data_IF_848002472046
#
_entry.id   IF_848002472046
#
_cell.length_a   1.000
_cell.length_b   1.000
_cell.length_c   1.000
_cell.angle_alpha   90.00
_cell.angle_beta   90.00
_cell.angle_gamma   90.00
#
_symmetry.space_group_name_H-M   'P 1'
#
loop_
_entity.id
_entity.type
_entity.pdbx_description
1 polymer ?
#
# COMPACT_ATOMS: atom_id res chain seq x y z
N UNK A 1 23.75 -104.91 -0.59
CA UNK A 1 25.35 -104.20 -0.78
C UNK A 1 24.49 -102.76 -1.28
N UNK A 2 25.05 -101.82 -0.09
CA UNK A 2 25.08 -100.65 -0.59
C UNK A 2 24.18 -99.47 -0.68
N UNK A 3 23.54 -98.75 0.08
CA UNK A 3 23.65 -97.50 0.79
C UNK A 3 24.02 -96.51 -0.49
N UNK A 4 23.76 -95.43 -0.74
CA UNK A 4 23.55 -94.07 0.02
C UNK A 4 22.82 -92.95 -1.22
N UNK A 5 22.14 -92.16 -0.98
CA UNK A 5 23.23 -90.90 0.18
C UNK A 5 21.60 -89.83 0.77
N UNK A 6 21.67 -89.32 1.03
CA UNK A 6 20.96 -87.95 1.73
C UNK A 6 20.78 -86.89 1.24
N UNK A 7 20.35 -85.81 0.11
CA UNK A 7 20.30 -85.07 0.08
C UNK A 7 19.57 -84.13 0.47
N UNK A 8 20.47 -83.37 1.86
CA UNK A 8 20.14 -81.86 2.70
C UNK A 8 19.86 -80.78 1.72
N UNK A 9 18.90 -80.91 1.36
CA UNK A 9 18.42 -79.10 0.65
C UNK A 9 18.73 -78.16 1.62
N UNK A 10 19.87 -77.27 0.94
CA UNK A 10 19.89 -76.23 2.31
C UNK A 10 19.63 -74.97 1.59
N UNK A 11 18.13 -74.62 2.34
CA UNK A 11 17.26 -73.31 1.64
C UNK A 11 17.57 -72.20 2.30
N UNK A 12 18.91 -71.69 1.74
CA UNK A 12 19.42 -70.46 2.46
C UNK A 12 18.49 -69.60 2.13
N UNK A 13 18.05 -69.09 2.64
CA UNK A 13 16.50 -67.67 2.79
C UNK A 13 17.49 -66.63 3.67
N UNK A 14 17.67 -66.02 2.23
CA UNK A 14 18.09 -64.46 2.27
C UNK A 14 17.15 -63.82 3.03
N UNK A 15 17.17 -63.57 4.13
CA UNK A 15 16.30 -62.68 4.79
C UNK A 15 16.60 -61.08 4.29
N UNK A 16 16.29 -60.65 3.07
CA UNK A 16 16.32 -59.09 2.61
C UNK A 16 15.70 -58.14 3.68
N UNK A 17 16.35 -57.96 4.72
CA UNK A 17 15.94 -56.80 5.67
C UNK A 17 15.85 -55.37 4.62
N UNK A 18 14.74 -55.36 4.08
CA UNK A 18 14.41 -53.96 3.96
C UNK A 18 14.58 -52.53 5.21
N UNK A 19 15.36 -52.13 5.56
CA UNK A 19 15.73 -51.17 6.19
C UNK A 19 14.82 -49.80 5.44
N UNK A 20 13.76 -49.42 6.35
CA UNK A 20 12.72 -48.60 5.90
C UNK A 20 13.43 -47.89 6.62
N UNK A 21 14.10 -46.65 5.87
CA UNK A 21 14.53 -45.13 7.10
C UNK A 21 13.28 -44.99 7.60
N UNK A 22 12.88 -45.34 9.05
CA UNK A 22 12.08 -44.10 9.59
C UNK A 22 13.11 -42.65 9.88
N UNK A 23 12.39 -41.91 8.63
CA UNK A 23 12.50 -40.49 9.04
C UNK A 23 12.04 -40.08 10.36
N UNK A 24 12.42 -39.98 11.10
CA UNK A 24 11.80 -39.37 12.43
C UNK A 24 11.99 -37.88 12.03
N UNK A 25 10.63 -37.07 12.05
CA UNK A 25 10.51 -35.42 11.77
C UNK A 25 10.51 -34.80 13.21
N UNK A 26 11.55 -34.00 13.64
CA UNK A 26 12.00 -33.29 14.44
C UNK A 26 10.78 -32.67 14.99
N UNK A 27 9.80 -32.31 14.05
CA UNK A 27 8.75 -31.73 14.46
C UNK A 27 7.52 -31.89 14.24
N UNK A 28 6.17 -32.61 14.32
CA UNK A 28 5.18 -32.66 13.43
C UNK A 28 4.02 -31.70 13.92
N UNK A 29 3.78 -31.17 13.32
CA UNK A 29 2.65 -29.81 13.17
C UNK A 29 1.49 -30.20 12.59
N UNK A 30 0.35 -30.14 13.57
CA UNK A 30 -1.76 -30.08 12.96
C UNK A 30 -2.18 -29.19 12.39
N UNK A 31 -2.64 -28.92 10.75
CA UNK A 31 -3.39 -27.98 10.72
C UNK A 31 -4.79 -28.13 10.90
N UNK A 32 -5.32 -27.50 12.16
CA UNK A 32 -6.39 -27.58 12.05
C UNK A 32 -7.56 -26.35 11.67
N UNK A 33 -8.24 -27.08 10.21
CA UNK A 33 -9.19 -26.28 9.22
C UNK A 33 -10.36 -25.66 10.21
N UNK A 34 -10.57 -25.58 11.44
CA UNK A 34 -11.78 -25.17 11.86
C UNK A 34 -11.74 -23.88 12.72
N UNK A 35 -10.11 -23.61 12.78
CA UNK A 35 -9.66 -21.91 13.10
C UNK A 35 -9.94 -21.38 12.11
N UNK A 36 -10.30 -19.95 12.38
CA UNK A 36 -10.99 -18.62 11.50
C UNK A 36 -9.72 -17.32 11.91
N UNK A 37 -9.16 -17.13 11.58
CA UNK A 37 -8.18 -16.09 11.86
C UNK A 37 -8.86 -14.63 11.20
N UNK A 38 -9.65 -14.91 10.41
CA UNK A 38 -9.97 -13.73 9.44
C UNK A 38 -9.96 -13.99 7.85
N UNK A 39 -10.13 -13.06 7.14
CA UNK A 39 -10.09 -13.19 5.55
C UNK A 39 -8.97 -13.15 5.19
N UNK A 40 -7.70 -13.75 4.34
CA UNK A 40 -6.88 -13.31 3.84
C UNK A 40 -7.47 -12.03 2.83
N UNK A 41 -6.70 -11.18 2.57
CA UNK A 41 -7.62 -10.42 1.33
C UNK A 41 -6.31 -10.22 0.49
N UNK A 42 -5.46 -10.21 0.56
CA UNK A 42 -4.04 -10.70 -0.40
C UNK A 42 -2.70 -9.94 -0.41
N UNK A 43 -1.74 -10.20 -1.60
CA UNK A 43 -0.48 -9.11 -1.13
C UNK A 43 -0.28 -7.86 -2.39
N UNK A 44 0.40 -7.88 -2.17
CA UNK A 44 0.82 -6.32 -3.40
C UNK A 44 1.99 -5.27 -2.85
N UNK A 45 1.93 -4.81 -3.93
CA UNK A 45 2.77 -3.35 -3.93
C UNK A 45 2.39 -2.02 -3.91
N UNK A 46 2.94 -1.31 -3.74
CA UNK A 46 2.94 0.37 -4.49
C UNK A 46 3.79 0.43 -5.15
N UNK A 47 2.31 0.92 -6.26
CA UNK A 47 2.79 1.27 -7.85
C UNK A 47 4.47 2.82 -7.51
N UNK A 48 4.38 3.05 -6.36
CA UNK A 48 5.56 4.32 -6.04
C UNK A 48 6.71 3.68 -5.69
N UNK A 49 7.85 4.23 -6.56
CA UNK A 49 7.49 5.30 -7.36
C UNK A 49 8.00 4.75 -8.70
N UNK A 50 8.44 3.46 -8.81
CA UNK A 50 8.78 2.43 -9.52
C UNK A 50 8.05 2.65 -11.00
N UNK A 51 6.85 2.54 -10.99
CA UNK A 51 5.92 3.09 -12.24
C UNK A 51 5.84 4.29 -12.41
N UNK A 52 6.07 5.64 -12.04
CA UNK A 52 6.16 6.67 -12.55
C UNK A 52 7.63 6.38 -13.91
N UNK A 53 8.47 6.33 -13.72
CA UNK A 53 9.96 5.46 -14.40
C UNK A 53 9.47 4.53 -15.41
N UNK A 54 8.19 3.21 -15.00
CA UNK A 54 8.40 2.32 -16.10
C UNK A 54 6.47 1.76 -16.26
N UNK A 55 5.57 2.61 -15.93
CA UNK A 55 4.66 2.30 -15.75
C UNK A 55 3.93 1.48 -17.05
N UNK A 56 4.39 2.09 -18.34
CA UNK A 56 4.15 1.23 -19.61
C UNK A 56 4.66 -0.11 -20.01
N UNK A 57 5.55 -0.71 -19.18
CA UNK A 57 6.02 -1.64 -19.29
C UNK A 57 5.58 -2.83 -18.93
N UNK A 58 5.26 -3.45 -19.84
CA UNK A 58 4.34 -4.94 -19.66
C UNK A 58 5.15 -6.13 -19.39
N UNK A 59 6.67 -6.11 -19.19
CA UNK A 59 6.68 -7.32 -18.89
C UNK A 59 7.03 -7.08 -17.22
N UNK A 60 7.57 -5.99 -16.48
CA UNK A 60 7.34 -5.73 -15.20
C UNK A 60 6.16 -6.16 -14.77
N UNK A 61 4.68 -5.71 -15.44
CA UNK A 61 2.92 -5.70 -15.02
C UNK A 61 3.18 -7.10 -15.27
N UNK A 62 3.69 -7.41 -15.38
CA UNK A 62 3.29 -9.30 -15.84
C UNK A 62 4.06 -10.15 -14.86
N UNK A 63 5.33 -9.48 -14.67
CA UNK A 63 5.87 -10.34 -13.55
C UNK A 63 5.25 -9.65 -11.94
N UNK A 64 4.94 -8.47 -11.98
CA UNK A 64 4.12 -8.32 -10.88
C UNK A 64 2.64 -9.33 -10.34
N UNK A 65 1.72 -8.88 -11.25
CA UNK A 65 0.58 -9.08 -11.75
C UNK A 65 -0.38 -10.10 -12.38
N UNK A 66 0.86 -11.37 -12.66
CA UNK A 66 -0.14 -12.60 -13.05
C UNK A 66 0.96 -13.60 -12.56
N UNK A 67 0.36 -14.64 -12.74
CA UNK A 67 1.16 -16.15 -12.46
C UNK A 67 2.02 -16.44 -13.32
N UNK A 68 2.12 -15.66 -14.89
CA UNK A 68 3.10 -16.41 -15.71
C UNK A 68 4.62 -16.16 -15.42
N UNK A 69 5.48 -16.94 -16.21
CA UNK A 69 6.60 -17.02 -16.40
C UNK A 69 7.04 -15.92 -16.97
N UNK A 70 8.05 -14.90 -16.46
CA UNK A 70 8.59 -13.98 -17.64
C UNK A 70 10.12 -13.80 -17.59
N UNK A 71 10.58 -13.76 -18.49
CA UNK A 71 11.85 -13.34 -18.70
C UNK A 71 12.37 -12.18 -18.88
N UNK A 72 13.31 -11.75 -17.96
CA UNK A 72 13.72 -10.26 -17.46
C UNK A 72 15.06 -10.40 -17.03
N UNK A 73 16.19 -9.63 -18.68
CA UNK A 73 17.32 -9.43 -18.79
C UNK A 73 17.86 -10.92 -18.53
N UNK A 74 17.45 -12.15 -19.54
CA UNK A 74 17.91 -13.52 -19.72
C UNK A 74 17.43 -13.85 -18.21
N UNK A 75 17.10 -13.86 -17.31
CA UNK A 75 16.38 -14.45 -16.36
C UNK A 75 14.95 -14.67 -15.81
N UNK A 76 14.70 -16.10 -16.01
CA UNK A 76 13.31 -16.09 -15.99
C UNK A 76 12.51 -16.12 -14.51
N UNK A 77 11.78 -15.38 -14.27
CA UNK A 77 11.41 -15.27 -12.96
C UNK A 77 9.79 -15.73 -13.00
N UNK A 78 8.77 -16.37 -12.25
CA UNK A 78 7.94 -16.02 -11.93
C UNK A 78 7.12 -15.05 -11.41
N UNK A 79 5.95 -14.72 -12.05
CA UNK A 79 4.62 -13.98 -11.90
C UNK A 79 4.07 -14.10 -10.15
N UNK A 80 4.48 -13.19 -9.81
CA UNK A 80 3.73 -12.59 -8.36
C UNK A 80 2.35 -12.74 -7.97
N UNK A 81 1.55 -12.60 -8.83
CA UNK A 81 -0.05 -12.97 -9.12
C UNK A 81 -0.14 -11.90 -7.50
N UNK A 82 -0.03 -10.68 -8.24
CA UNK A 82 -0.11 -9.40 -7.03
C UNK A 82 -1.56 -9.20 -7.28
N UNK A 83 -2.82 -9.19 -6.35
CA UNK A 83 -3.98 -8.82 -5.96
C UNK A 83 -4.07 -7.53 -5.86
N UNK A 84 -3.31 -7.50 -4.89
CA UNK A 84 -3.38 -5.39 -4.62
C UNK A 84 -2.76 -4.42 -4.97
N UNK A 85 -2.90 -3.07 -5.50
CA UNK A 85 -2.12 -2.51 -6.27
C UNK A 85 -2.33 -0.86 -5.40
N UNK A 86 -1.28 -0.50 -4.38
CA UNK A 86 -1.23 0.84 -4.40
C UNK A 86 -0.98 2.05 -5.14
N UNK A 87 -1.97 3.40 -5.37
CA UNK A 87 -1.49 4.27 -6.24
C UNK A 87 -1.22 5.81 -5.50
N UNK A 88 -0.04 6.53 -5.50
CA UNK A 88 0.24 7.57 -5.29
C UNK A 88 -0.26 8.77 -5.68
N UNK A 89 -1.28 9.41 -5.38
CA UNK A 89 -2.01 10.63 -5.36
C UNK A 89 -0.64 11.61 -5.32
N UNK A 90 0.15 12.18 -6.41
CA UNK A 90 1.40 12.92 -6.35
C UNK A 90 0.93 14.50 -5.84
N UNK A 91 2.41 14.57 -5.20
CA UNK A 91 2.21 16.56 -4.42
C UNK A 91 2.80 17.08 -5.45
N UNK A 92 3.58 16.92 -6.29
CA UNK A 92 4.29 17.49 -7.27
C UNK A 92 4.24 18.19 -8.42
N UNK A 93 4.42 19.48 -8.64
CA UNK A 93 4.30 20.01 -9.94
C UNK A 93 4.94 21.15 -10.11
N UNK A 94 5.34 21.94 -11.13
CA UNK A 94 6.05 22.74 -11.99
C UNK A 94 5.17 23.89 -12.25
N UNK A 95 3.80 24.16 -12.03
CA UNK A 95 3.30 25.47 -12.19
C UNK A 95 3.93 26.67 -11.27
N UNK A 96 3.42 27.38 -11.85
CA UNK A 96 3.91 28.90 -10.97
C UNK A 96 2.03 29.22 -10.82
N UNK A 97 1.80 29.61 -9.46
CA UNK A 97 0.73 30.47 -9.10
C UNK A 97 0.86 31.89 -9.23
N UNK A 98 -0.25 32.49 -9.49
CA UNK A 98 0.04 34.35 -10.15
C UNK A 98 1.69 34.67 -10.11
N UNK A 99 1.68 34.03 -11.08
CA UNK A 99 3.08 34.29 -11.40
C UNK A 99 4.41 34.36 -10.83
N UNK A 100 4.41 33.69 -9.86
CA UNK A 100 5.44 34.19 -8.61
C UNK A 100 5.60 32.75 -7.61
N UNK A 101 4.49 32.22 -6.91
CA UNK A 101 4.36 31.05 -6.10
C UNK A 101 4.61 30.07 -6.76
N UNK A 102 5.77 29.25 -6.42
CA UNK A 102 6.05 27.88 -7.37
C UNK A 102 6.57 26.55 -5.87
N UNK A 103 6.20 25.95 -6.21
CA UNK A 103 6.73 24.58 -5.52
C UNK A 103 8.51 25.19 -4.98
N UNK A 104 8.54 24.59 -3.61
CA UNK A 104 10.16 24.65 -2.97
C UNK A 104 10.67 22.81 -3.15
N UNK A 105 11.44 22.78 -3.77
CA UNK A 105 12.38 21.52 -3.70
C UNK A 105 13.53 21.31 -3.01
N UNK A 106 13.31 20.34 -2.10
CA UNK A 106 14.59 19.97 -1.35
C UNK A 106 15.55 19.60 -2.19
N UNK A 107 17.10 20.37 -1.78
CA UNK A 107 18.14 20.29 -2.17
C UNK A 107 18.76 18.60 -2.10
N UNK A 108 18.48 18.11 -1.94
CA UNK A 108 18.49 16.26 -2.06
C UNK A 108 17.36 15.45 -2.51
N UNK A 109 16.53 15.79 -3.19
CA UNK A 109 15.33 15.47 -3.98
C UNK A 109 16.00 14.71 -5.03
N UNK A 110 15.41 13.21 -4.88
CA UNK A 110 15.44 12.30 -5.93
C UNK A 110 14.67 13.00 -6.93
N UNK A 111 15.02 12.91 -8.25
CA UNK A 111 13.56 13.34 -9.23
C UNK A 111 12.59 12.50 -9.70
N UNK A 112 13.26 11.42 -9.54
CA UNK A 112 12.75 9.79 -9.91
C UNK A 112 11.50 10.03 -8.45
N UNK A 113 11.64 10.34 -7.64
CA UNK A 113 10.59 10.30 -6.14
C UNK A 113 9.59 11.52 -5.90
N UNK A 114 9.66 11.98 -7.15
CA UNK A 114 8.57 13.80 -7.16
C UNK A 114 7.23 13.07 -8.00
N UNK A 115 6.14 12.54 -7.56
CA UNK A 115 5.30 12.15 -8.15
C UNK A 115 3.95 13.15 -8.41
N UNK A 116 3.83 13.19 -9.94
CA UNK A 116 3.08 14.09 -10.45
C UNK A 116 1.42 14.10 -9.94
N UNK A 117 0.72 15.60 -9.00
CA UNK A 117 -0.14 15.84 -8.56
C UNK A 117 -1.74 16.24 -9.56
N UNK A 118 -2.26 16.42 -9.57
CA UNK A 118 -3.45 16.82 -10.00
C UNK A 118 -4.43 18.11 -10.10
N UNK A 119 -4.11 18.56 -8.70
CA UNK A 119 -4.60 19.99 -8.20
C UNK A 119 -3.54 20.94 -8.21
N UNK A 120 -3.29 21.46 -9.55
CA UNK A 120 -2.31 22.59 -9.59
C UNK A 120 -2.58 24.13 -9.21
N UNK A 121 -3.76 24.22 -8.77
CA UNK A 121 -3.80 25.65 -7.93
C UNK A 121 -5.13 25.55 -7.25
N UNK A 122 -5.21 26.39 -5.82
CA UNK A 122 -6.28 26.34 -5.37
C UNK A 122 -7.57 27.43 -5.94
N UNK A 123 -7.46 27.54 -7.30
CA UNK A 123 -8.64 28.67 -7.98
C UNK A 123 -9.76 27.82 -7.83
N UNK A 124 -9.75 26.70 -7.92
CA UNK A 124 -11.00 26.27 -8.27
C UNK A 124 -10.87 24.80 -7.93
N UNK A 125 -12.04 24.07 -6.81
CA UNK A 125 -12.14 22.72 -7.28
C UNK A 125 -13.01 21.98 -7.78
N UNK A 126 -13.25 22.16 -8.96
CA UNK A 126 -14.16 22.22 -9.54
C UNK A 126 -13.22 21.16 -10.94
N UNK A 127 -13.72 19.75 -10.88
CA UNK A 127 -12.03 18.77 -11.74
C UNK A 127 -12.63 19.45 -12.82
N UNK A 128 -13.48 19.74 -13.86
CA UNK A 128 -13.31 20.46 -15.18
C UNK A 128 -12.51 21.84 -15.16
N UNK A 129 -12.31 22.21 -14.67
CA UNK A 129 -11.24 23.19 -14.31
C UNK A 129 -9.89 23.42 -15.01
N UNK A 130 -9.26 24.32 -15.05
CA UNK A 130 -8.14 24.79 -15.98
C UNK A 130 -7.18 24.02 -14.02
N UNK A 131 -7.56 24.62 -12.82
CA UNK A 131 -6.76 24.04 -11.73
C UNK A 131 -6.81 22.72 -11.94
N UNK A 132 -7.06 21.62 -12.34
CA UNK A 132 -6.97 20.14 -12.71
C UNK A 132 -6.22 19.80 -14.11
N UNK A 133 -4.96 19.12 -13.77
CA UNK A 133 -4.56 18.86 -14.64
C UNK A 133 -4.33 16.85 -15.25
N UNK A 134 -5.34 16.60 -15.85
CA UNK A 134 -5.85 14.93 -15.37
C UNK A 134 -4.87 14.51 -16.51
N UNK A 135 -4.05 14.94 -17.18
CA UNK A 135 -2.78 14.34 -17.99
C UNK A 135 -1.39 14.33 -17.35
N UNK A 136 -1.62 14.63 -16.00
CA UNK A 136 -0.49 14.50 -14.85
C UNK A 136 -0.58 12.76 -14.90
N UNK A 137 0.74 12.32 -13.97
CA UNK A 137 1.17 11.04 -13.82
C UNK A 137 0.44 9.83 -14.94
N UNK A 138 0.79 10.22 -16.40
CA UNK A 138 0.22 9.19 -17.08
C UNK A 138 1.48 7.42 -16.99
N UNK A 139 2.19 7.26 -16.83
CA UNK A 139 2.77 6.27 -16.48
C UNK A 139 2.61 5.52 -14.93
N UNK A 140 2.49 6.04 -14.03
CA UNK A 140 2.03 5.10 -13.07
C UNK A 140 0.19 4.88 -13.34
N UNK A 141 -0.50 5.93 -13.37
CA UNK A 141 -1.73 5.69 -14.41
C UNK A 141 -1.83 3.87 -15.03
N UNK A 142 -0.89 4.76 -16.17
CA UNK A 142 -0.85 3.09 -16.94
C UNK A 142 -1.03 2.13 -16.22
N UNK A 143 0.09 2.39 -15.53
CA UNK A 143 0.78 0.29 -14.61
C UNK A 143 -0.69 0.67 -13.99
N UNK A 144 -1.33 1.12 -12.78
CA UNK A 144 -2.58 0.89 -12.11
C UNK A 144 -3.52 0.09 -13.48
N UNK A 145 -3.95 0.75 -14.59
CA UNK A 145 -4.94 0.25 -15.46
C UNK A 145 -4.53 -1.07 -15.73
N UNK A 146 -3.41 -1.47 -16.25
CA UNK A 146 -2.53 -2.78 -16.73
C UNK A 146 -2.80 -3.74 -15.46
N UNK A 147 -2.19 -3.14 -14.13
CA UNK A 147 -2.32 -4.04 -13.05
C UNK A 147 -3.89 -4.57 -12.60
N UNK A 148 -5.06 -3.75 -13.05
CA UNK A 148 -6.09 -4.53 -12.71
C UNK A 148 -6.87 -4.81 -13.84
N UNK A 149 -6.64 -4.84 -14.96
CA UNK A 149 -6.63 -5.70 -16.39
C UNK A 149 -6.14 -6.89 -15.95
N UNK A 150 -5.49 -7.29 -15.06
CA UNK A 150 -4.87 -8.76 -14.48
C UNK A 150 -5.06 -9.21 -13.11
N UNK A 151 -4.36 -9.49 -12.01
CA UNK A 151 -5.09 -9.96 -10.99
C UNK A 151 -5.24 -8.68 -9.90
N UNK A 152 -5.08 -7.74 -10.35
CA UNK A 152 -5.02 -6.54 -8.83
C UNK A 152 -6.65 -6.24 -9.08
N UNK A 153 -7.47 -6.64 -8.20
CA UNK A 153 -8.74 -6.35 -7.87
C UNK A 153 -9.18 -5.13 -6.20
N UNK A 154 -7.68 -5.37 -5.73
CA UNK A 154 -7.95 -4.71 -4.45
C UNK A 154 -6.93 -3.31 -4.39
N UNK A 155 -7.56 -2.01 -5.04
CA UNK A 155 -6.67 -0.95 -5.34
C UNK A 155 -6.95 0.22 -4.14
N UNK A 156 -5.65 0.46 -3.67
CA UNK A 156 -5.92 1.90 -3.10
C UNK A 156 -5.36 3.40 -3.62
N UNK A 157 -5.98 3.86 -3.08
CA UNK A 157 -5.83 5.20 -3.38
C UNK A 157 -4.67 6.17 -2.54
N UNK A 158 -3.64 6.02 -2.43
CA UNK A 158 -2.77 6.91 -1.06
C UNK A 158 -1.92 7.85 -1.43
N UNK A 159 -1.78 8.74 -0.28
CA UNK A 159 -0.81 10.40 -0.67
C UNK A 159 0.54 10.11 0.41
N UNK A 160 1.47 10.66 -0.17
CA UNK A 160 2.80 10.75 0.35
C UNK A 160 2.92 11.81 1.14
N UNK A 161 2.10 12.90 0.52
CA UNK A 161 1.73 14.23 1.11
C UNK A 161 0.37 15.07 0.42
N UNK A 162 0.39 16.28 0.58
CA UNK A 162 -0.73 17.52 0.23
C UNK A 162 -0.05 18.00 -1.05
N UNK A 163 -0.69 18.20 -1.81
CA UNK A 163 -0.01 18.96 -3.13
C UNK A 163 0.64 20.06 -2.45
N UNK A 164 1.66 20.20 -3.11
CA UNK A 164 2.75 21.70 -2.41
C UNK A 164 2.29 22.48 -1.79
N UNK A 165 1.37 23.85 -2.64
CA UNK A 165 0.21 24.63 -2.29
C UNK A 165 -0.47 24.85 -0.93
N UNK A 166 -0.22 23.60 -0.66
CA UNK A 166 -1.36 23.25 0.55
C UNK A 166 0.01 23.33 2.06
N UNK A 167 0.94 23.05 1.91
CA UNK A 167 2.18 23.34 2.68
C UNK A 167 2.49 24.39 2.85
N UNK A 168 2.46 24.60 4.34
CA UNK A 168 3.31 25.80 4.81
C UNK A 168 4.66 26.16 4.29
N UNK A 169 5.42 25.65 4.00
CA UNK A 169 6.26 26.41 3.09
C UNK A 169 6.44 25.85 1.68
N UNK A 170 4.89 25.89 1.23
CA UNK A 170 5.43 25.18 -0.42
C UNK A 170 6.27 23.84 -0.69
N UNK A 171 6.55 23.57 -0.04
CA UNK A 171 7.46 22.07 -0.05
C UNK A 171 6.69 20.72 0.31
N UNK A 172 6.48 19.89 -0.61
CA UNK A 172 5.69 18.62 -0.20
C UNK A 172 6.57 17.43 0.25
N UNK A 173 8.07 17.64 0.28
CA UNK A 173 8.74 16.67 1.20
C UNK A 173 8.62 17.07 2.35
N UNK A 174 8.25 17.78 2.99
CA UNK A 174 8.06 18.07 4.60
C UNK A 174 8.74 19.76 5.19
N UNK A 175 7.88 19.74 6.04
CA UNK A 175 8.94 20.69 7.03
C UNK A 175 10.18 20.97 7.19
N UNK A 176 11.02 21.76 7.40
CA UNK A 176 12.79 21.49 7.72
C UNK A 176 13.29 21.30 9.12
N UNK A 177 11.88 21.01 9.67
CA UNK A 177 12.43 20.34 10.32
C UNK A 177 11.81 19.13 11.19
N UNK A 178 10.65 18.48 10.42
CA UNK A 178 10.40 17.22 10.36
C UNK A 178 9.05 16.67 11.15
N UNK A 179 9.11 17.59 12.59
CA UNK A 179 8.37 17.00 13.49
C UNK A 179 7.11 17.91 13.99
N UNK A 180 6.99 18.66 12.75
CA UNK A 180 5.45 19.38 12.79
C UNK A 180 4.99 19.65 11.53
N UNK A 181 3.91 19.71 11.33
CA UNK A 181 2.52 19.12 10.66
C UNK A 181 3.32 20.71 9.30
N UNK A 182 3.14 19.96 8.30
CA UNK A 182 3.38 20.71 7.36
C UNK A 182 2.11 21.19 6.23
N UNK A 183 0.92 20.58 6.56
CA UNK A 183 0.21 20.94 5.86
C UNK A 183 -0.63 22.27 6.53
N UNK A 184 -0.42 23.63 5.83
CA UNK A 184 -1.99 24.96 6.69
C UNK A 184 -3.18 24.56 6.88
N UNK A 185 -3.67 25.10 8.18
CA UNK A 185 -4.62 24.69 9.05
C UNK A 185 -5.91 24.92 8.36
N UNK A 186 -5.80 25.48 7.72
CA UNK A 186 -7.07 25.82 6.47
C UNK A 186 -7.07 25.53 5.12
N UNK A 187 -6.38 24.14 5.00
CA UNK A 187 -5.78 23.08 4.09
C UNK A 187 -6.78 21.83 4.29
N UNK A 188 -6.93 21.62 5.68
CA UNK A 188 -7.09 20.43 5.74
C UNK A 188 -8.67 19.71 4.89
N UNK A 189 -9.05 20.35 5.04
CA UNK A 189 -10.24 20.07 3.92
C UNK A 189 -9.91 19.93 2.49
N UNK A 190 -9.62 20.83 1.94
CA UNK A 190 -8.74 20.87 0.72
C UNK A 190 -8.16 19.31 0.56
N UNK A 191 -7.00 19.08 1.28
CA UNK A 191 -6.37 17.75 1.41
C UNK A 191 -7.49 16.60 0.90
N UNK A 192 -8.58 16.38 1.92
CA UNK A 192 -9.64 15.68 1.24
C UNK A 192 -10.58 15.64 0.25
N UNK A 193 -10.42 16.67 -0.13
CA UNK A 193 -10.96 17.25 -1.42
C UNK A 193 -10.30 16.98 -2.55
N UNK A 194 -9.04 16.77 -2.43
CA UNK A 194 -8.12 16.10 -3.43
C UNK A 194 -8.34 14.55 -3.56
N UNK A 195 -8.11 14.04 -2.43
CA UNK A 195 -8.21 12.27 -2.32
C UNK A 195 -9.70 12.16 -3.11
N UNK A 196 -10.41 12.64 -2.69
CA UNK A 196 -12.28 11.87 -2.43
C UNK A 196 -12.10 12.51 -4.15
N UNK A 197 -11.52 13.53 -4.78
CA UNK A 197 -11.66 14.10 -6.29
C UNK A 197 -11.41 13.29 -7.34
N UNK A 198 -9.94 13.01 -6.76
CA UNK A 198 -8.90 11.92 -7.83
C UNK A 198 -9.53 10.62 -7.77
N UNK A 199 -10.06 10.14 -6.56
CA UNK A 199 -10.88 8.79 -6.19
C UNK A 199 -11.91 8.79 -6.97
N UNK A 200 -12.97 9.65 -7.23
CA UNK A 200 -14.00 10.07 -8.26
C UNK A 200 -13.49 10.23 -9.62
N UNK A 201 -12.74 11.05 -10.02
CA UNK A 201 -11.95 11.24 -11.45
C UNK A 201 -12.11 9.46 -11.93
N UNK A 202 -10.72 9.16 -11.27
CA UNK A 202 -10.67 7.65 -11.83
C UNK A 202 -11.70 7.00 -11.75
N UNK A 203 -13.21 6.81 -10.56
CA UNK A 203 -14.25 5.80 -11.22
C UNK A 203 -14.83 6.58 -12.62
N UNK A 204 -14.82 7.30 -12.56
CA UNK A 204 -15.76 8.31 -13.76
C UNK A 204 -15.16 7.87 -14.95
N UNK A 205 -13.94 7.76 -15.41
CA UNK A 205 -13.16 8.48 -16.80
C UNK A 205 -12.72 7.08 -16.82
N UNK A 206 -12.10 6.74 -15.90
CA UNK A 206 -10.90 5.35 -16.37
C UNK A 206 -11.35 3.95 -15.49
N UNK A 207 -12.85 3.96 -15.18
CA UNK A 207 -13.27 2.84 -15.04
C UNK A 207 -12.95 2.02 -13.58
N UNK A 208 -11.77 3.25 -13.15
CA UNK A 208 -11.13 2.65 -11.63
C UNK A 208 -11.15 2.93 -9.82
N UNK A 209 -11.95 1.99 -9.92
CA UNK A 209 -12.96 2.06 -8.60
C UNK A 209 -11.57 1.51 -7.35
N UNK A 210 -11.12 3.17 -6.45
CA UNK A 210 -10.68 2.23 -5.60
C UNK A 210 -11.36 1.38 -4.29
N UNK A 211 -10.80 0.42 -3.45
CA UNK A 211 -11.12 -0.09 -2.46
C UNK A 211 -11.25 0.62 -1.46
N UNK A 212 -9.89 1.60 -1.14
CA UNK A 212 -9.57 2.12 0.22
C UNK A 212 -8.60 3.22 -0.14
N UNK A 213 -9.06 4.67 0.33
CA UNK A 213 -8.44 5.88 0.42
C UNK A 213 -7.84 6.21 1.82
N UNK A 214 -6.41 6.42 1.56
CA UNK A 214 -5.67 6.87 2.98
C UNK A 214 -4.97 8.22 2.33
N UNK A 215 -5.24 8.86 3.05
CA UNK A 215 -4.72 10.65 3.07
C UNK A 215 -3.16 11.04 3.06
N UNK A 216 -2.68 9.90 3.81
CA UNK A 216 -1.57 9.69 4.88
C UNK A 216 0.06 8.64 4.48
N UNK A 217 1.06 8.80 4.96
CA UNK A 217 1.78 8.36 4.83
C UNK A 217 3.04 8.35 5.60
N UNK A 218 2.85 7.52 6.88
CA UNK A 218 4.18 7.76 8.50
C UNK A 218 3.67 9.02 8.72
N UNK A 219 2.45 9.78 9.16
CA UNK A 219 2.13 10.53 9.29
C UNK A 219 2.98 11.27 10.71
N UNK A 220 2.95 10.16 11.65
CA UNK A 220 3.54 10.60 12.91
C UNK A 220 5.31 10.77 12.87
N UNK A 221 5.44 10.44 11.69
CA UNK A 221 7.21 10.07 11.54
C UNK A 221 7.80 11.27 11.66
N UNK A 222 8.77 11.85 12.56
CA UNK A 222 9.84 13.02 13.16
C UNK A 222 11.22 12.89 11.87
N UNK A 223 11.37 12.10 10.88
CA UNK A 223 12.16 11.95 9.99
C UNK A 223 11.81 12.50 8.15
N UNK A 224 11.04 13.43 8.07
CA UNK A 224 10.51 13.58 7.10
C UNK A 224 11.42 15.03 7.28
N UNK A 225 11.56 15.59 6.07
CA UNK A 225 12.85 16.79 5.75
C UNK A 225 12.47 17.37 5.24
N UNK A 226 12.19 18.81 5.02
CA UNK A 226 12.56 19.54 3.95
C UNK A 226 13.56 19.85 2.83
N UNK A 227 14.81 20.03 4.02
CA UNK A 227 16.32 19.95 3.52
C UNK A 227 16.96 19.22 3.13
N UNK A 228 16.81 18.31 3.64
CA UNK A 228 17.93 17.31 3.28
C UNK A 228 16.45 15.46 2.89
N UNK A 229 15.63 15.67 2.86
CA UNK A 229 14.33 14.54 2.74
C UNK A 229 14.55 14.22 1.18
N UNK A 230 14.40 13.01 0.71
CA UNK A 230 15.04 12.66 -0.38
C UNK A 230 13.82 12.21 -1.59
N UNK A 231 12.18 12.59 -1.25
CA UNK A 231 11.32 11.91 -1.00
C UNK A 231 10.11 12.94 -0.83
N UNK A 232 8.92 12.44 -1.42
CA UNK A 232 7.46 13.30 -1.06
C UNK A 232 7.31 12.83 0.54
N UNK A 233 6.81 13.85 1.63
CA UNK A 233 6.24 12.96 2.94
C UNK A 233 6.04 14.05 3.96
N UNK A 234 5.22 14.11 4.77
CA UNK A 234 4.30 15.54 5.55
C UNK A 234 4.16 14.82 6.89
N UNK A 235 4.80 15.53 7.81
CA UNK A 235 4.08 14.82 9.41
C UNK A 235 2.53 15.61 9.44
N UNK A 236 2.00 14.86 9.93
CA UNK A 236 0.67 15.42 10.44
C UNK A 236 0.54 14.57 12.10
N UNK A 237 0.28 15.94 12.88
CA UNK A 237 0.04 15.42 14.30
C UNK A 237 -1.09 14.53 14.55
N UNK A 238 -1.60 13.95 15.72
CA UNK A 238 -2.58 12.80 15.27
C UNK A 238 -3.94 13.56 15.31
N UNK A 239 -4.20 14.92 16.19
CA UNK A 239 -5.47 15.61 16.02
C UNK A 239 -5.49 16.01 14.24
N UNK A 240 -4.59 16.44 13.78
CA UNK A 240 -4.58 16.80 12.14
C UNK A 240 -4.96 15.88 11.37
N UNK A 241 -4.61 14.54 11.57
CA UNK A 241 -5.05 13.33 11.29
C UNK A 241 -6.58 13.13 11.18
N UNK A 242 -6.94 13.36 12.55
CA UNK A 242 -8.33 13.33 12.84
C UNK A 242 -9.31 14.20 12.38
N UNK A 243 -9.01 15.24 11.87
CA UNK A 243 -9.25 16.25 11.60
C UNK A 243 -9.74 16.27 9.74
N UNK A 244 -8.42 15.65 9.27
CA UNK A 244 -8.67 14.94 7.87
C UNK A 244 -9.19 14.15 7.36
N UNK A 245 -9.16 13.22 8.22
CA UNK A 245 -10.26 12.00 8.01
C UNK A 245 -11.62 12.11 8.25
N UNK A 246 -11.94 13.20 8.67
CA UNK A 246 -13.69 13.34 9.05
C UNK A 246 -14.55 14.43 7.97
N UNK A 247 -12.95 15.16 7.46
CA UNK A 247 -13.14 15.70 6.00
C UNK A 247 -13.30 14.91 4.54
N UNK A 248 -12.04 13.87 4.58
CA UNK A 248 -12.23 12.70 4.03
C UNK A 248 -13.74 11.90 3.81
N UNK A 249 -14.20 11.60 4.53
CA UNK A 249 -15.22 10.78 4.64
C UNK A 249 -16.86 11.65 4.31
N UNK A 250 -16.56 12.61 4.59
CA UNK A 250 -17.93 13.58 3.97
C UNK A 250 -17.65 14.14 2.23
N UNK A 251 -16.36 14.27 2.10
CA UNK A 251 -15.75 14.77 0.47
C UNK A 251 -16.00 13.01 0.11
N UNK A 252 -15.85 11.92 0.34
CA UNK A 252 -16.31 11.09 -0.46
C UNK A 252 -17.74 10.80 -0.10
N UNK A 253 -18.44 10.85 0.37
CA UNK A 253 -20.30 10.58 0.73
C UNK A 253 -20.37 11.66 -0.37
N UNK A 254 -20.41 12.66 -0.25
CA UNK A 254 -20.73 13.93 -1.40
C UNK A 254 -20.49 13.20 -2.51
N UNK A 255 -19.53 12.67 -2.82
CA UNK A 255 -19.23 12.23 -4.55
C UNK A 255 -19.84 10.85 -4.98
N UNK A 256 -20.67 10.15 -3.93
CA UNK A 256 -21.47 8.98 -4.07
C UNK A 256 -20.43 8.20 -4.18
N UNK A 257 -19.27 7.99 -2.98
CA UNK A 257 -18.36 7.00 -2.42
C UNK A 257 -18.36 6.29 -1.44
N UNK A 258 -19.70 6.41 -0.79
CA UNK A 258 -20.21 6.30 0.65
C UNK A 258 -19.83 5.07 0.96
N UNK A 259 -19.06 3.83 -0.26
CA UNK A 259 -18.81 2.24 0.15
C UNK A 259 -17.53 2.21 -0.42
N UNK A 260 -16.68 3.52 -0.67
CA UNK A 260 -14.77 3.51 -0.30
C UNK A 260 -14.56 3.42 0.96
N UNK A 261 -13.74 2.58 1.61
CA UNK A 261 -13.13 2.27 2.45
C UNK A 261 -12.21 3.51 2.79
N UNK A 262 -11.90 3.98 4.27
CA UNK A 262 -10.34 5.13 4.64
C UNK A 262 -10.10 4.13 5.04
N UNK A 263 -8.46 3.86 4.17
CA UNK A 263 -7.52 3.21 5.87
C UNK A 263 -6.72 4.61 6.05
N UNK A 264 -6.21 4.06 7.42
CA UNK A 264 -5.51 5.10 8.24
C UNK A 264 -4.90 4.43 9.32
N UNK A 265 -3.87 4.74 9.75
CA UNK A 265 -2.81 6.11 9.63
C UNK A 265 -1.66 5.96 8.87
N UNK A 266 -0.89 4.87 8.11
CA UNK A 266 -0.09 4.23 7.80
C UNK A 266 1.18 4.53 8.48
N UNK A 267 1.04 4.25 9.85
CA UNK A 267 2.21 4.55 10.60
C UNK A 267 3.63 3.47 9.77
N UNK A 268 4.61 3.88 10.00
CA UNK A 268 6.05 3.79 9.95
C UNK A 268 5.82 2.38 11.34
N UNK A 269 5.37 2.06 12.21
CA UNK A 269 5.45 1.05 13.14
C UNK A 269 4.60 0.79 13.65
N UNK A 270 3.81 -0.70 14.07
CA UNK A 270 2.15 -1.08 14.69
C UNK A 270 2.60 -0.32 15.52
N UNK A 271 3.57 -0.03 16.89
CA UNK A 271 3.51 0.32 18.28
C UNK A 271 2.83 1.90 18.31
N UNK A 272 3.16 2.46 17.08
CA UNK A 272 2.63 4.13 16.69
C UNK A 272 0.94 4.28 16.28
N UNK A 273 1.03 3.48 15.41
CA UNK A 273 -0.41 2.99 15.31
C UNK A 273 -0.95 2.30 16.54
N UNK A 274 -0.82 1.61 17.39
CA UNK A 274 -1.46 1.18 18.01
C UNK A 274 -1.77 2.34 19.65
N UNK A 275 -0.89 2.78 19.59
CA UNK A 275 -0.43 4.26 20.76
C UNK A 275 -1.65 5.13 19.99
N UNK A 276 -1.61 5.61 19.05
CA UNK A 276 -2.08 6.68 18.34
C UNK A 276 -3.41 6.43 17.58
N UNK A 277 -4.00 5.56 17.90
CA UNK A 277 -5.82 5.50 17.16
C UNK A 277 -6.07 7.01 17.15
N UNK A 278 -5.90 7.07 15.27
CA UNK A 278 -6.58 7.96 15.01
C UNK A 278 -8.00 8.08 15.60
N UNK A 279 -8.43 8.48 16.27
CA UNK A 279 -9.90 8.71 17.27
C UNK A 279 -10.91 9.67 16.48
N UNK A 280 -11.24 9.44 15.11
CA UNK A 280 -11.98 10.40 15.00
C UNK A 280 -13.45 10.62 15.98
N UNK A 281 -13.90 11.77 16.41
CA UNK A 281 -15.18 12.08 16.70
C UNK A 281 -15.80 11.66 15.42
N UNK A 282 -16.21 10.71 14.92
CA UNK A 282 -17.09 9.91 14.25
C UNK A 282 -18.20 10.20 14.62
N UNK A 283 -19.35 10.74 14.08
CA UNK A 283 -20.71 10.27 14.81
C UNK A 283 -20.75 8.91 15.18
N UNK A 284 -21.60 8.63 16.21
CA UNK A 284 -22.08 7.63 16.50
C UNK A 284 -22.53 6.31 15.52
N UNK A 285 -23.38 6.95 14.24
CA UNK A 285 -23.82 6.55 12.68
C UNK A 285 -22.17 6.10 12.10
N UNK A 286 -21.56 6.67 12.15
CA UNK A 286 -19.94 6.00 11.13
C UNK A 286 -19.00 5.23 12.28
N UNK A 287 -19.22 5.87 13.31
CA UNK A 287 -18.30 4.50 14.27
C UNK A 287 -19.17 2.78 13.97
N UNK A 288 -20.29 2.83 14.30
CA UNK A 288 -21.18 2.59 13.97
C UNK A 288 -20.78 1.14 12.63
N UNK A 289 -20.97 1.85 11.34
CA UNK A 289 -20.46 1.53 9.71
C UNK A 289 -19.00 1.00 10.07
N UNK A 290 -18.56 1.33 10.65
CA UNK A 290 -17.29 0.80 10.95
C UNK A 290 -17.52 -0.60 11.96
N UNK A 291 -18.39 -0.98 12.50
CA UNK A 291 -18.28 -1.89 13.60
C UNK A 291 -19.19 -2.71 13.53
N UNK A 292 -20.67 -2.41 12.16
CA UNK A 292 -21.10 -3.54 11.72
C UNK A 292 -21.19 -4.28 10.85
N UNK A 293 -20.21 -4.53 10.26
CA UNK A 293 -19.26 -5.77 9.43
C UNK A 293 -19.27 -6.45 10.71
N UNK A 294 -19.15 -8.14 10.49
CA UNK A 294 -18.42 -8.98 11.35
C UNK A 294 -17.38 -8.75 11.77
N UNK A 295 -16.61 -7.81 13.25
CA UNK A 295 -14.96 -8.05 13.46
C UNK A 295 -14.50 -7.64 11.75
N UNK A 296 -14.53 -6.93 11.45
CA UNK A 296 -13.25 -5.73 10.63
C UNK A 296 -12.42 -4.78 11.55
N UNK A 297 -11.61 -4.76 12.21
CA UNK A 297 -11.07 -3.65 13.00
C UNK A 297 -10.91 -2.58 11.90
N UNK A 298 -10.08 -1.81 12.16
CA UNK A 298 -9.63 -0.13 11.54
C UNK A 298 -8.46 -1.27 11.09
N UNK A 299 -8.50 -1.35 9.27
CA UNK A 299 -6.94 -1.93 8.74
C UNK A 299 -5.97 -1.44 9.14
N UNK A 300 -5.14 -1.80 9.66
CA UNK A 300 -3.84 -1.05 9.85
C UNK A 300 -3.42 -2.34 9.26
N UNK A 301 -2.41 -2.26 8.08
CA UNK A 301 -1.25 -3.22 7.43
C UNK A 301 -0.40 -3.85 8.32
N UNK A 302 -0.79 -5.16 9.03
CA UNK A 302 0.65 -6.14 10.15
C UNK A 302 1.31 -6.68 9.05
N UNK A 303 2.81 -5.91 8.96
CA UNK A 303 4.06 -6.52 8.36
C UNK A 303 3.87 -7.88 9.78
N UNK A 304 4.11 -8.79 8.88
CA UNK A 304 3.83 -10.28 9.68
C UNK A 304 5.20 -10.63 10.52
N UNK A 305 5.01 -10.96 11.93
CA UNK A 305 5.55 -11.25 12.52
C UNK A 305 6.85 -11.77 12.49
N UNK A 306 8.35 -11.66 13.07
CA UNK A 306 9.39 -12.82 13.29
C UNK A 306 9.68 -12.93 14.60
N UNK A 307 9.36 -13.99 15.24
CA UNK A 307 9.79 -14.92 16.40
C UNK A 307 11.48 -13.94 16.67
N UNK A 308 11.27 -13.47 17.96
CA UNK A 308 11.92 -13.07 18.70
C UNK A 308 13.11 -14.12 19.02
N UNK A 309 14.66 -14.79 19.02
CA UNK A 309 14.88 -15.99 19.65
C UNK A 309 15.45 -15.70 20.90
N UNK A 310 15.13 -16.40 21.91
CA UNK A 310 16.15 -16.41 23.33
C UNK A 310 15.13 -16.02 25.06
N UNK A 311 14.42 -16.87 25.19
CA UNK A 311 15.11 -17.18 26.94
C UNK A 311 14.55 -18.72 27.55
N UNK A 312 15.88 -19.33 27.53
CA UNK A 312 16.08 -20.56 28.71
C UNK A 312 16.31 -20.19 29.92
N UNK A 313 15.29 -20.59 30.71
CA UNK A 313 15.78 -21.80 31.82
C UNK A 313 14.06 -22.26 31.62
#
# INVERSE_FOLDING_TARGET
MARYLHAVSQILVTALTIIIPFAFADLTTTIDPSSNWGTWEGWGTSLTWWAAAFGTRDDLANIFFTSQTVTLNGVSLPGLDFNIARYNAGASSWNTINGTTKMVVSPKMIPSRQIKGFWMDWASTSPSSSSWNWSADLAQRAMLSIARARSANILELFSNSPMWWMCKNHNPFSSDDGSFDNLQSWNYQSHAVYMATVAKYFSDTWSTKFSSVDPFNEPTATWWNGKTGTQEGCHFDVSTQAAVLNHLRTELDSRGLSSTDISASDESYYDQAAKHPAKPGLDRPCQDRLRQRPRLPVRFWPARLRPQPGNTI
#
